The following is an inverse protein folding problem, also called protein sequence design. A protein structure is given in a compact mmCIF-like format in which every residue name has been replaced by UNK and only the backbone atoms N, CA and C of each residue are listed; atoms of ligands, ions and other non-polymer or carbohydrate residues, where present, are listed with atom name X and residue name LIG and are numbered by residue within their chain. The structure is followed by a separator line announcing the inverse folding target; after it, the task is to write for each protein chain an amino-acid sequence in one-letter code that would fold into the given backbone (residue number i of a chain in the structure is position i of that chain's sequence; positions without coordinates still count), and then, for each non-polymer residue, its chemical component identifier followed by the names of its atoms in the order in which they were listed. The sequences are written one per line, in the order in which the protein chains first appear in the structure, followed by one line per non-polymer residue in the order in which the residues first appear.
data_IF_668791504974
#
_entry.id   IF_668791504974
#
_cell.length_a   1.000
_cell.length_b   1.000
_cell.length_c   1.000
_cell.angle_alpha   90.00
_cell.angle_beta   90.00
_cell.angle_gamma   90.00
#
_symmetry.space_group_name_H-M   'P 1'
#
loop_
_entity.id
_entity.type
_entity.pdbx_description
1 polymer ?
#
# COMPACT_ATOMS: atom_id res chain seq x y z
N UNK A 1 -9.14 1.83 -11.70
CA UNK A 1 -8.93 1.04 -10.40
C UNK A 1 -8.12 -0.06 -10.81
N UNK A 2 -8.68 -0.80 -12.20
CA UNK A 2 -7.88 -1.77 -12.69
C UNK A 2 -6.23 -1.10 -13.26
N UNK A 3 -6.22 -0.09 -13.48
CA UNK A 3 -4.62 0.35 -14.31
C UNK A 3 -3.25 -0.42 -13.39
N UNK A 4 -3.51 0.16 -11.65
CA UNK A 4 -2.87 -0.26 -10.78
C UNK A 4 -2.23 -1.95 -10.70
N UNK A 5 -2.97 -2.58 -11.09
CA UNK A 5 -3.03 -4.22 -10.77
C UNK A 5 -2.47 -4.67 -12.00
N UNK A 6 -2.22 -4.23 -13.24
CA UNK A 6 -1.56 -4.70 -14.33
C UNK A 6 0.10 -4.44 -14.74
N UNK A 7 0.02 -3.76 -14.03
CA UNK A 7 1.52 -2.75 -13.97
C UNK A 7 2.41 -2.62 -12.91
N UNK A 8 3.60 -2.49 -12.72
CA UNK A 8 4.43 -2.82 -12.21
C UNK A 8 4.82 -1.36 -11.88
N UNK A 9 4.55 -1.19 -10.59
CA UNK A 9 4.73 0.26 -9.85
C UNK A 9 6.07 0.44 -9.36
N UNK A 10 6.53 1.94 -9.11
CA UNK A 10 7.58 1.48 -8.15
C UNK A 10 7.40 2.52 -7.03
N UNK A 11 7.86 2.16 -5.97
CA UNK A 11 7.78 2.02 -4.25
C UNK A 11 9.06 2.79 -3.69
N UNK A 12 9.03 4.02 -3.71
CA UNK A 12 9.79 4.71 -3.16
C UNK A 12 9.98 5.17 -1.71
N UNK A 13 10.89 4.85 -0.81
CA UNK A 13 10.86 5.33 0.48
C UNK A 13 11.78 6.69 0.69
N UNK A 14 11.48 7.54 1.38
CA UNK A 14 12.13 8.64 1.57
C UNK A 14 11.68 9.53 2.89
N UNK A 15 12.84 10.11 3.45
CA UNK A 15 12.89 11.31 4.76
C UNK A 15 12.65 12.73 4.00
N UNK A 16 11.45 13.27 4.90
CA UNK A 16 11.41 14.50 4.28
C UNK A 16 12.17 15.64 4.80
N UNK A 17 12.28 16.36 3.24
CA UNK A 17 13.34 17.17 3.75
C UNK A 17 13.29 18.44 4.41
N UNK A 18 12.04 18.64 5.08
CA UNK A 18 11.61 19.80 6.41
C UNK A 18 11.12 18.96 7.52
N UNK A 19 11.61 18.02 7.67
CA UNK A 19 11.45 17.01 8.97
C UNK A 19 11.81 15.44 8.65
N UNK A 20 12.94 15.54 8.86
CA UNK A 20 13.36 14.12 8.33
C UNK A 20 13.22 12.97 9.18
N UNK A 21 12.70 13.14 10.47
CA UNK A 21 11.99 12.42 11.29
C UNK A 21 10.96 11.48 10.43
N UNK A 22 9.98 11.99 9.33
CA UNK A 22 9.00 11.99 8.76
C UNK A 22 9.14 10.54 7.66
N UNK A 23 9.27 9.36 7.31
CA UNK A 23 9.17 8.70 6.61
C UNK A 23 7.98 8.85 5.51
N UNK A 24 8.31 8.76 4.41
CA UNK A 24 7.07 8.99 3.65
C UNK A 24 7.33 7.14 2.39
N UNK A 25 6.52 6.62 2.50
CA UNK A 25 6.32 5.74 1.21
C UNK A 25 5.07 6.48 0.39
N UNK A 26 6.02 6.48 -1.07
CA UNK A 26 5.64 7.32 -2.26
C UNK A 26 5.31 6.07 -3.29
N UNK A 27 4.09 6.27 -4.03
CA UNK A 27 3.70 4.98 -5.30
C UNK A 27 2.88 6.04 -6.14
N UNK A 28 3.39 6.56 -6.96
CA UNK A 28 3.03 7.51 -8.04
C UNK A 28 2.37 8.78 -7.70
N UNK A 29 1.04 9.14 -7.39
CA UNK A 29 0.72 10.18 -6.99
C UNK A 29 0.36 10.53 -5.25
N UNK A 30 0.47 8.74 -4.80
CA UNK A 30 0.24 8.52 -3.16
C UNK A 30 1.44 8.60 -2.59
N UNK A 31 1.21 9.73 -1.82
CA UNK A 31 1.89 9.67 -0.67
C UNK A 31 1.83 9.38 0.87
N UNK A 32 2.04 9.17 1.80
CA UNK A 32 1.85 8.23 3.03
C UNK A 32 2.79 8.35 3.68
N UNK A 33 2.74 8.91 5.53
CA UNK A 33 3.75 8.95 5.99
C UNK A 33 3.64 7.32 6.60
N UNK A 34 4.71 6.78 6.51
CA UNK A 34 5.15 5.31 7.20
C UNK A 34 6.29 4.91 7.44
N UNK A 35 6.86 4.19 8.31
CA UNK A 35 7.71 3.89 9.21
C UNK A 35 8.12 2.74 8.92
N UNK A 36 7.42 1.89 8.03
CA UNK A 36 7.63 0.24 7.61
C UNK A 36 8.67 -0.18 6.88
N UNK A 37 9.26 -1.04 6.73
CA UNK A 37 9.90 -1.71 5.07
C UNK A 37 8.74 -1.92 4.58
N UNK A 38 9.00 -1.47 3.14
CA UNK A 38 8.75 -1.88 2.16
C UNK A 38 9.28 -2.13 1.04
N UNK A 39 8.40 -3.17 -0.16
CA UNK A 39 9.04 -3.38 -1.43
C UNK A 39 9.31 -2.26 -2.18
N UNK A 40 10.03 -2.38 -3.07
CA UNK A 40 10.67 -1.57 -3.90
C UNK A 40 9.24 -1.47 -4.97
N UNK A 41 8.67 -2.50 -5.42
CA UNK A 41 7.85 -2.69 -6.40
C UNK A 41 6.81 -3.22 -5.85
N UNK A 42 5.10 -3.14 -6.95
CA UNK A 42 3.87 -3.45 -6.88
C UNK A 42 4.26 -5.02 -7.09
N UNK A 43 4.74 -5.50 -7.97
CA UNK A 43 4.97 -6.60 -8.62
C UNK A 43 5.81 -7.71 -7.31
N UNK A 44 6.55 -7.29 -6.55
CA UNK A 44 6.79 -8.23 -5.38
C UNK A 44 5.96 -8.52 -4.48
N UNK A 45 4.81 -7.82 -4.10
CA UNK A 45 3.61 -8.11 -3.73
C UNK A 45 2.55 -9.33 -4.32
N UNK A 46 2.64 -9.73 -5.72
CA UNK A 46 2.81 -11.08 -5.65
C UNK A 46 0.58 -10.87 -6.14
N UNK A 47 0.22 -12.16 -6.63
CA UNK A 47 -1.35 -11.96 -6.66
C UNK A 47 -2.11 -11.78 -4.96
N UNK A 48 -2.99 -10.65 -4.59
CA UNK A 48 -3.61 -10.81 -3.61
C UNK A 48 -5.28 -11.00 -3.38
N UNK A 49 -5.78 -11.44 -2.67
CA UNK A 49 -7.46 -12.33 -2.45
C UNK A 49 -7.46 -11.20 -1.52
N UNK A 50 -8.97 -10.97 -1.84
CA UNK A 50 -10.00 -9.59 -0.68
C UNK A 50 -10.81 -10.43 -0.25
N UNK A 51 -11.42 -10.15 0.93
CA UNK A 51 -12.49 -10.75 1.94
C UNK A 51 -12.82 -9.48 2.13
N UNK A 52 -14.24 -9.06 2.12
CA UNK A 52 -15.34 -8.29 3.16
C UNK A 52 -15.60 -8.93 4.27
N UNK A 53 -15.65 -8.22 4.93
CA UNK A 53 -16.54 -8.70 6.60
C UNK A 53 -17.40 -7.69 6.91
N UNK A 54 -19.09 -7.45 7.09
CA UNK A 54 -19.68 -6.56 7.75
C UNK A 54 -19.21 -6.84 9.27
N UNK A 55 -18.78 -5.56 9.99
CA UNK A 55 -18.84 -5.61 11.77
C UNK A 55 -19.94 -5.33 12.01
N UNK A 56 -20.72 -4.98 11.22
CA UNK A 56 -22.01 -3.29 11.79
C UNK A 56 -21.60 -2.11 12.15
N UNK A 57 -22.68 -1.21 12.87
CA UNK A 57 -22.80 -0.03 12.60
C UNK A 57 -21.86 0.84 11.28
N UNK A 58 -22.76 0.40 10.56
CA UNK A 58 -21.86 0.95 9.17
C UNK A 58 -20.74 0.97 8.67
N UNK A 59 -19.94 0.03 9.40
CA UNK A 59 -18.59 -0.51 9.19
C UNK A 59 -18.27 -1.31 8.56
N UNK A 60 -17.57 -1.41 7.33
CA UNK A 60 -17.05 -2.69 6.93
C UNK A 60 -15.52 -2.96 7.20
N UNK A 61 -15.20 -4.16 7.23
CA UNK A 61 -13.84 -4.48 6.91
C UNK A 61 -13.34 -5.19 5.98
N UNK A 62 -12.67 -4.78 5.36
CA UNK A 62 -11.75 -5.69 4.29
C UNK A 62 -10.14 -6.00 4.58
N UNK A 63 -10.50 -7.39 4.49
CA UNK A 63 -9.27 -8.33 4.99
C UNK A 63 -9.04 -8.71 3.90
N UNK A 64 -7.02 -8.46 3.76
CA UNK A 64 -6.63 -9.23 2.13
C UNK A 64 -5.51 -9.92 2.60
N UNK A 65 -5.16 -10.55 1.62
CA UNK A 65 -4.33 -11.89 1.93
C UNK A 65 -3.24 -11.89 0.70
N UNK A 66 -2.04 -12.48 0.55
CA UNK A 66 -1.57 -12.82 -0.45
C UNK A 66 -1.80 -14.36 -0.99
N UNK A 67 -2.05 -14.58 -1.90
CA UNK A 67 -1.75 -16.08 -2.87
C UNK A 67 -0.81 -16.73 -2.43
N UNK A 68 -0.72 -17.83 -1.90
CA UNK A 68 0.11 -18.65 -2.08
C UNK A 68 0.64 -19.11 -3.42
#
# INVERSE_FOLDING_TARGET
MEPYLKESHEIIVYRKPENPQVRIWKMEQWEIPCSGLHVRSTKEIGQIEIKRRNLGKGKERIEVYLKE
#
